data_IF_823414354118
#
_entry.id   IF_823414354118
#
_cell.length_a   1.000
_cell.length_b   1.000
_cell.length_c   1.000
_cell.angle_alpha   90.00
_cell.angle_beta   90.00
_cell.angle_gamma   90.00
#
_symmetry.space_group_name_H-M   'P 1'
#
loop_
_entity.id
_entity.type
_entity.pdbx_description
1 polymer ?
#
# COMPACT_ATOMS: atom_id res chain seq x y z
N UNK A 1 -4.02 57.70 -10.93
CA UNK A 1 -5.54 56.95 -11.04
C UNK A 1 -5.24 55.77 -11.10
N UNK A 2 -5.40 54.66 -10.61
CA UNK A 2 -4.71 53.58 -10.64
C UNK A 2 -5.47 52.57 -11.97
N UNK A 3 -4.59 51.73 -12.49
CA UNK A 3 -5.22 51.27 -13.41
C UNK A 3 -5.06 49.84 -12.72
N UNK A 4 -5.87 49.06 -12.57
CA UNK A 4 -6.25 47.19 -11.98
C UNK A 4 -5.49 46.85 -13.11
N UNK A 5 -4.97 46.07 -13.12
CA UNK A 5 -4.00 44.58 -13.61
C UNK A 5 -4.44 43.60 -13.09
N UNK A 6 -5.71 43.11 -12.91
CA UNK A 6 -5.74 41.80 -12.24
C UNK A 6 -5.06 40.42 -12.94
N UNK A 7 -3.72 40.04 -12.24
CA UNK A 7 -3.36 39.43 -12.78
C UNK A 7 -4.12 37.64 -12.11
N UNK A 8 -4.85 37.36 -12.11
CA UNK A 8 -5.87 36.31 -11.66
C UNK A 8 -5.10 35.47 -11.86
N UNK A 9 -4.60 34.81 -10.25
CA UNK A 9 -3.66 33.50 -10.04
C UNK A 9 -4.34 32.19 -10.86
N UNK A 10 -3.93 32.02 -11.67
CA UNK A 10 -3.88 30.50 -12.00
C UNK A 10 -3.81 29.96 -11.40
N UNK A 11 -4.80 29.01 -10.52
CA UNK A 11 -5.20 28.13 -9.30
C UNK A 11 -4.13 26.86 -9.99
N UNK A 12 -3.34 26.54 -9.56
CA UNK A 12 -2.42 25.25 -9.58
C UNK A 12 -3.11 24.47 -9.48
N UNK A 13 -3.78 23.43 -10.73
CA UNK A 13 -4.56 22.56 -10.55
C UNK A 13 -3.30 21.71 -10.43
N UNK A 14 -3.18 20.51 -9.14
CA UNK A 14 -2.39 19.95 -8.49
C UNK A 14 -2.08 19.07 -9.17
N UNK A 15 -0.65 18.02 -9.67
CA UNK A 15 -0.36 17.09 -10.27
C UNK A 15 -1.20 16.02 -10.41
N UNK A 16 -1.62 15.50 -10.71
CA UNK A 16 -2.60 14.00 -10.91
C UNK A 16 -1.90 12.92 -11.51
N UNK A 17 -2.33 11.94 -11.13
CA UNK A 17 -1.58 10.22 -11.57
C UNK A 17 -1.31 10.70 -13.79
N UNK A 18 -2.54 10.40 -14.17
CA UNK A 18 -2.75 10.54 -15.70
C UNK A 18 -1.42 11.59 -16.50
N UNK A 19 -1.29 13.21 -15.24
CA UNK A 19 0.00 13.58 -15.92
C UNK A 19 1.66 13.09 -15.60
N UNK A 20 1.70 12.25 -14.33
CA UNK A 20 3.22 11.84 -14.12
C UNK A 20 2.82 10.74 -14.65
N UNK A 21 2.02 9.84 -15.21
CA UNK A 21 2.01 8.94 -16.13
C UNK A 21 2.65 9.33 -17.51
N UNK A 22 1.99 10.21 -18.32
CA UNK A 22 2.51 10.73 -19.45
C UNK A 22 4.28 11.91 -19.40
N UNK A 23 4.51 12.20 -18.42
CA UNK A 23 5.44 12.83 -18.45
C UNK A 23 6.47 11.92 -18.17
N UNK A 24 6.56 10.75 -17.21
CA UNK A 24 7.21 9.21 -17.51
C UNK A 24 7.39 8.58 -18.71
N UNK A 25 6.45 8.93 -18.99
CA UNK A 25 6.65 8.26 -21.17
C UNK A 25 6.92 8.85 -22.00
N UNK A 26 6.70 10.05 -21.60
CA UNK A 26 7.68 11.59 -22.34
C UNK A 26 9.49 11.40 -21.91
N UNK A 27 9.37 11.13 -20.72
CA UNK A 27 11.22 10.94 -19.96
C UNK A 27 11.64 9.54 -20.85
N UNK A 28 10.65 8.95 -20.27
CA UNK A 28 11.12 7.47 -21.32
C UNK A 28 11.73 7.18 -22.55
N UNK A 29 11.06 7.50 -23.21
CA UNK A 29 11.02 7.57 -25.10
C UNK A 29 11.87 8.49 -25.23
N UNK A 30 12.23 9.77 -24.93
CA UNK A 30 13.22 10.75 -25.05
C UNK A 30 14.56 9.90 -24.67
N UNK A 31 15.00 8.96 -24.19
CA UNK A 31 15.61 8.46 -23.36
C UNK A 31 16.27 6.72 -24.00
N UNK A 32 15.37 6.49 -25.01
CA UNK A 32 14.95 5.15 -25.54
C UNK A 32 15.14 4.23 -24.19
N UNK A 33 14.69 4.20 -23.28
CA UNK A 33 14.29 3.16 -21.89
C UNK A 33 13.71 2.54 -21.50
N UNK A 34 12.32 2.44 -22.89
CA UNK A 34 11.41 1.70 -22.37
C UNK A 34 11.55 0.08 -22.90
N UNK A 35 12.98 -0.11 -23.50
CA UNK A 35 13.79 -1.31 -23.30
C UNK A 35 14.26 -2.08 -22.49
N UNK A 36 14.38 -1.22 -21.25
CA UNK A 36 14.45 -1.70 -20.17
C UNK A 36 13.50 -1.85 -19.08
N UNK A 37 12.34 -0.96 -19.68
CA UNK A 37 11.29 -0.88 -18.69
C UNK A 37 10.26 -2.24 -18.93
N UNK A 38 10.72 -3.30 -18.28
CA UNK A 38 9.75 -4.46 -18.22
C UNK A 38 9.12 -4.56 -16.77
N UNK A 39 8.07 -4.89 -16.81
CA UNK A 39 7.52 -5.12 -15.16
C UNK A 39 8.06 -5.97 -14.30
N UNK A 40 9.15 -6.34 -14.45
CA UNK A 40 10.19 -7.13 -13.41
C UNK A 40 11.49 -5.82 -12.96
N UNK A 41 11.47 -5.20 -14.02
CA UNK A 41 12.99 -4.06 -13.78
C UNK A 41 12.17 -3.56 -13.10
N UNK A 42 11.15 -2.55 -13.38
CA UNK A 42 10.53 -1.73 -12.76
C UNK A 42 10.19 -1.96 -11.54
N UNK A 43 9.34 -3.31 -10.81
CA UNK A 43 9.14 -3.49 -9.66
C UNK A 43 10.36 -3.94 -9.21
N UNK A 44 11.78 -4.25 -9.58
CA UNK A 44 12.78 -4.22 -8.75
C UNK A 44 13.45 -2.94 -8.30
N UNK A 45 13.32 -1.79 -8.85
CA UNK A 45 13.61 -0.20 -8.98
C UNK A 45 12.95 0.29 -7.61
N UNK A 46 11.26 -0.10 -7.73
CA UNK A 46 10.45 0.47 -6.45
C UNK A 46 11.25 -0.33 -5.47
N UNK A 47 11.46 -1.40 -5.35
CA UNK A 47 11.99 -2.25 -4.02
C UNK A 47 13.02 -1.55 -3.77
N UNK A 48 14.07 -0.99 -4.34
CA UNK A 48 15.72 0.00 -4.19
C UNK A 48 14.85 1.23 -3.30
N UNK A 49 13.84 1.94 -4.38
CA UNK A 49 13.47 2.96 -3.83
C UNK A 49 12.62 2.89 -1.72
N UNK A 50 12.17 2.07 -1.91
CA UNK A 50 11.93 1.42 -0.38
C UNK A 50 12.52 1.42 0.07
N UNK A 51 13.78 0.11 -0.21
CA UNK A 51 14.38 0.09 0.97
C UNK A 51 15.33 1.90 0.88
N UNK A 52 15.68 3.24 0.07
CA UNK A 52 16.46 3.87 0.49
C UNK A 52 15.26 5.03 1.84
N UNK A 53 13.96 5.00 0.89
CA UNK A 53 13.05 5.69 1.90
C UNK A 53 13.00 4.74 3.36
N UNK A 54 13.30 4.00 3.73
CA UNK A 54 13.81 3.13 4.96
C UNK A 54 15.27 3.65 5.40
N UNK A 55 15.90 3.81 5.06
CA UNK A 55 17.55 4.22 5.42
C UNK A 55 16.68 5.63 6.14
N UNK A 56 16.21 6.01 5.62
CA UNK A 56 15.64 7.95 6.82
C UNK A 56 15.75 7.25 7.21
N UNK A 57 14.07 6.05 7.83
CA UNK A 57 14.06 6.01 9.51
C UNK A 57 14.31 5.16 10.41
N UNK A 58 15.34 4.23 9.35
CA UNK A 58 16.25 2.93 10.14
C UNK A 58 16.84 2.96 11.74
N UNK A 59 17.03 4.51 11.89
CA UNK A 59 17.58 4.91 13.17
C UNK A 59 17.35 5.93 13.79
N UNK A 60 15.90 6.34 13.64
CA UNK A 60 14.92 7.10 14.05
C UNK A 60 13.94 6.58 14.73
N UNK A 61 14.05 6.89 16.63
CA UNK A 61 12.59 6.32 17.26
C UNK A 61 11.31 6.01 17.52
N UNK A 62 10.61 6.52 17.90
CA UNK A 62 9.24 6.97 17.71
C UNK A 62 9.29 8.63 16.89
N UNK A 63 9.08 8.33 15.77
CA UNK A 63 8.86 9.78 15.09
C UNK A 63 7.46 10.60 14.49
N UNK A 64 7.46 11.88 15.57
CA UNK A 64 6.48 12.33 15.58
C UNK A 64 5.48 12.65 14.27
N UNK A 65 3.74 12.84 14.37
CA UNK A 65 3.34 13.35 13.09
C UNK A 65 3.79 14.94 13.29
N UNK A 66 4.09 14.87 11.87
CA UNK A 66 4.47 16.53 10.68
C UNK A 66 5.80 16.88 10.98
N UNK A 67 7.09 15.69 11.39
CA UNK A 67 8.08 15.88 11.57
C UNK A 67 9.01 17.57 12.28
N UNK A 68 8.68 17.83 13.04
CA UNK A 68 8.68 19.05 13.98
C UNK A 68 10.03 19.15 14.72
N UNK A 69 11.07 17.70 14.53
CA UNK A 69 12.11 18.09 14.61
C UNK A 69 13.32 17.65 13.47
N UNK A 70 12.78 17.54 12.43
CA UNK A 70 13.65 17.52 11.25
C UNK A 70 13.70 18.42 10.78
N UNK A 71 14.88 18.68 10.22
CA UNK A 71 15.83 19.97 9.20
C UNK A 71 15.23 20.01 7.99
N UNK A 72 14.91 20.74 7.10
CA UNK A 72 14.58 21.10 5.97
C UNK A 72 15.08 20.55 4.64
N UNK A 73 16.84 19.93 5.15
CA UNK A 73 16.91 19.03 4.13
C UNK A 73 16.58 17.72 4.34
N UNK A 74 16.43 17.50 5.60
CA UNK A 74 15.54 15.99 5.83
C UNK A 74 14.33 15.64 5.37
N UNK A 75 13.77 16.23 5.35
CA UNK A 75 12.18 16.56 4.92
C UNK A 75 12.18 16.80 3.19
N UNK A 76 13.43 17.29 2.86
CA UNK A 76 13.53 17.56 1.20
C UNK A 76 14.37 16.04 0.54
N UNK A 77 14.92 15.66 1.45
CA UNK A 77 15.35 14.09 1.17
C UNK A 77 14.21 12.99 1.49
N UNK A 78 13.34 13.36 2.11
CA UNK A 78 11.83 12.24 2.25
C UNK A 78 11.27 12.58 1.65
N UNK A 79 10.90 13.70 0.96
CA UNK A 79 10.31 14.18 0.15
C UNK A 79 10.91 13.56 -1.90
N UNK A 80 12.02 13.78 -2.05
CA UNK A 80 12.56 12.85 -2.93
C UNK A 80 12.46 11.18 -3.32
N UNK A 81 12.56 10.68 -2.03
CA UNK A 81 12.37 9.13 -2.09
C UNK A 81 10.91 9.00 -1.88
N UNK A 82 9.88 9.71 -1.70
CA UNK A 82 8.34 9.37 -1.56
C UNK A 82 8.22 9.97 -3.03
N UNK A 83 8.92 10.82 -3.88
CA UNK A 83 8.44 10.58 -5.04
C UNK A 83 8.99 9.73 -6.08
N UNK A 84 10.56 9.02 -5.87
CA UNK A 84 10.94 8.13 -6.59
C UNK A 84 10.31 6.43 -6.17
N UNK A 85 9.18 6.69 -5.41
CA UNK A 85 8.44 5.70 -5.08
C UNK A 85 7.21 5.81 -5.61
N UNK A 86 6.66 6.74 -5.60
CA UNK A 86 5.62 7.34 -6.31
C UNK A 86 5.57 7.14 -7.86
N UNK A 87 6.59 7.77 -8.33
CA UNK A 87 7.04 7.60 -9.80
C UNK A 87 7.34 6.23 -10.62
N UNK A 88 8.11 5.33 -9.97
CA UNK A 88 7.93 3.95 -10.46
C UNK A 88 6.87 3.40 -10.16
N UNK A 89 5.53 3.40 -9.54
CA UNK A 89 4.82 2.72 -8.87
C UNK A 89 4.17 3.28 -10.06
N UNK A 90 3.94 4.10 -10.19
CA UNK A 90 3.07 4.99 -11.67
C UNK A 90 3.75 4.18 -13.14
N UNK A 91 4.82 4.68 -13.04
CA UNK A 91 5.83 3.62 -14.59
C UNK A 91 5.00 2.07 -14.44
N UNK A 92 5.35 1.51 -13.27
CA UNK A 92 5.06 0.26 -13.78
C UNK A 92 3.36 -0.21 -13.67
N UNK A 93 2.33 0.35 -13.07
CA UNK A 93 1.08 0.59 -13.41
C UNK A 93 1.03 1.29 -15.17
N UNK A 94 1.65 2.05 -15.58
CA UNK A 94 1.40 2.05 -17.29
C UNK A 94 2.01 1.06 -18.23
N UNK A 95 3.22 0.38 -17.91
CA UNK A 95 3.74 -0.68 -18.20
C UNK A 95 2.71 -1.79 -17.94
N UNK A 96 2.40 -2.19 -17.24
CA UNK A 96 1.08 -3.17 -16.78
C UNK A 96 -0.20 -2.90 -17.53
N UNK A 97 -0.91 -1.68 -17.86
CA UNK A 97 -1.89 -1.07 -18.06
C UNK A 97 -2.72 -1.35 -17.25
N UNK A 98 -2.86 -0.92 -16.30
CA UNK A 98 -3.22 -0.38 -15.15
C UNK A 98 -3.45 1.17 -14.80
N UNK A 99 -4.66 1.81 -14.90
CA UNK A 99 -5.67 2.43 -14.30
C UNK A 99 -5.53 2.45 -12.82
N UNK A 100 -4.25 3.30 -12.00
CA UNK A 100 -3.34 3.34 -10.86
C UNK A 100 -4.67 4.21 -9.98
N UNK A 101 -5.03 4.93 -10.73
CA UNK A 101 -6.19 5.89 -9.90
C UNK A 101 -7.42 5.29 -9.54
N UNK A 102 -8.07 4.70 -10.60
CA UNK A 102 -9.06 3.85 -10.20
C UNK A 102 -9.00 2.93 -9.62
N UNK A 103 -8.05 2.15 -9.90
CA UNK A 103 -7.49 0.85 -8.87
C UNK A 103 -7.41 1.21 -7.40
N UNK A 104 -7.14 2.29 -6.56
CA UNK A 104 -7.18 3.07 -6.00
C UNK A 104 -8.45 3.11 -5.63
N UNK A 105 -9.20 4.15 -5.75
CA UNK A 105 -10.64 4.36 -5.57
C UNK A 105 -11.20 3.23 -5.32
N UNK A 106 -11.20 2.28 -5.50
CA UNK A 106 -11.72 0.87 -6.07
C UNK A 106 -11.41 0.30 -4.75
N UNK A 107 -9.73 0.12 -4.50
CA UNK A 107 -9.46 -0.85 -3.03
C UNK A 107 -9.84 0.54 -1.80
N UNK A 108 -10.22 1.44 -1.97
CA UNK A 108 -10.40 1.88 -0.55
C UNK A 108 -11.69 1.58 -0.24
N UNK A 109 -12.50 1.66 -1.65
CA UNK A 109 -14.47 1.41 -1.26
C UNK A 109 -13.72 -0.12 -0.19
N UNK A 110 -13.30 -0.86 -1.50
CA UNK A 110 -13.37 -2.72 -0.58
C UNK A 110 -12.80 -2.31 0.82
N UNK A 111 -11.81 -1.26 1.30
CA UNK A 111 -11.21 -0.96 2.31
C UNK A 111 -12.15 -0.77 3.59
N UNK A 112 -13.13 -0.10 3.04
CA UNK A 112 -14.40 0.70 3.88
C UNK A 112 -15.34 -0.37 4.09
N UNK A 113 -15.59 -1.57 3.63
CA UNK A 113 -16.60 -2.16 3.63
C UNK A 113 -15.47 -3.36 4.75
N UNK A 114 -14.20 -3.24 4.68
CA UNK A 114 -13.71 -4.28 5.49
C UNK A 114 -13.33 -3.87 6.33
N UNK A 115 -13.40 -2.55 6.74
CA UNK A 115 -12.81 -2.14 8.43
C UNK A 115 -14.45 -0.84 8.51
N UNK A 116 -15.15 -0.88 8.88
CA UNK A 116 -16.23 -0.27 8.62
C UNK A 116 -16.06 1.00 10.20
N UNK A 117 -16.54 1.81 9.46
CA UNK A 117 -16.10 2.97 10.65
C UNK A 117 -16.90 2.75 11.87
N UNK A 118 -17.83 2.56 12.18
CA UNK A 118 -18.88 1.91 13.09
C UNK A 118 -17.61 1.23 14.24
N UNK A 119 -17.19 -0.17 13.92
CA UNK A 119 -16.45 -0.79 14.58
C UNK A 119 -15.16 -0.35 14.88
N UNK A 120 -14.22 0.34 13.64
CA UNK A 120 -12.91 1.41 13.89
C UNK A 120 -12.76 2.07 14.51
N UNK A 121 -13.49 3.11 14.99
CA UNK A 121 -13.29 4.26 15.24
C UNK A 121 -12.39 4.00 16.69
N UNK A 122 -11.65 4.71 16.80
CA UNK A 122 -10.14 4.37 17.48
C UNK A 122 -9.67 3.69 18.20
N UNK A 123 -9.66 2.47 16.67
CA UNK A 123 -8.89 0.97 17.19
C UNK A 123 -8.37 0.78 15.61
N UNK A 124 -7.27 0.12 15.53
CA UNK A 124 -6.79 -0.30 14.57
C UNK A 124 -6.96 -1.79 14.74
N UNK A 125 -7.23 -2.53 15.81
CA UNK A 125 -7.45 -3.69 15.85
C UNK A 125 -8.35 -4.80 14.69
N UNK A 126 -7.57 -5.52 13.99
CA UNK A 126 -8.16 -6.60 12.97
C UNK A 126 -8.92 -7.13 13.01
N UNK A 127 -10.70 -6.46 12.48
CA UNK A 127 -11.63 -7.04 12.73
C UNK A 127 -11.97 -8.45 11.53
N UNK A 128 -11.88 -9.36 11.94
CA UNK A 128 -11.86 -10.18 11.20
C UNK A 128 -13.33 -10.94 11.06
N UNK A 129 -13.53 -10.18 10.20
CA UNK A 129 -15.34 -10.27 9.66
C UNK A 129 -15.24 -10.58 8.55
N UNK A 130 -15.55 -12.12 7.43
CA UNK A 130 -15.51 -12.87 6.79
C UNK A 130 -14.77 -14.03 7.07
N UNK A 131 -15.88 -15.06 7.55
CA UNK A 131 -16.86 -15.89 6.98
C UNK A 131 -17.45 -16.73 8.23
N UNK A 132 -18.50 -16.72 8.66
CA UNK A 132 -19.15 -17.99 9.65
C UNK A 132 -20.68 -17.97 8.71
N UNK A 133 -20.86 -18.20 7.52
CA UNK A 133 -21.58 -18.19 6.84
C UNK A 133 -22.22 -19.85 6.38
N UNK A 134 -22.95 -20.70 7.64
CA UNK A 134 -23.95 -21.55 7.30
C UNK A 134 -22.96 -22.40 6.40
N UNK A 135 -22.97 -24.21 7.25
CA UNK A 135 -23.51 -25.26 6.80
C UNK A 135 -24.36 -25.69 7.88
N UNK A 136 -25.36 -25.60 7.25
CA UNK A 136 -27.01 -26.81 8.27
C UNK A 136 -26.54 -27.73 7.66
N UNK A 137 -26.18 -28.97 7.79
CA UNK A 137 -26.73 -30.12 7.06
C UNK A 137 -26.53 -31.07 8.25
N UNK A 138 -28.29 -31.21 8.52
CA UNK A 138 -28.61 -32.71 9.19
C UNK A 138 -28.26 -33.57 8.42
N UNK A 139 -28.19 -35.10 8.52
CA UNK A 139 -27.95 -36.49 8.50
C UNK A 139 -27.23 -36.59 7.54
N UNK A 140 -26.18 -37.56 8.18
CA UNK A 140 -26.75 -39.12 8.03
C UNK A 140 -25.49 -40.52 8.96
N UNK A 141 -26.74 -41.09 9.61
CA UNK A 141 -26.00 -42.57 10.09
C UNK A 141 -24.75 -42.92 9.05
N UNK A 142 -24.06 -43.14 9.96
CA UNK A 142 -23.32 -44.81 10.29
C UNK A 142 -21.71 -44.45 11.18
N UNK A 143 -21.93 -45.56 12.15
CA UNK A 143 -21.59 -46.39 12.58
C UNK A 143 -20.45 -46.94 12.59
N UNK A 144 -19.52 -46.54 13.74
CA UNK A 144 -18.68 -47.76 14.04
C UNK A 144 -18.29 -47.88 15.28
N UNK A 145 -18.85 -48.40 16.37
CA UNK A 145 -18.45 -48.49 17.54
C UNK A 145 -17.34 -49.55 17.55
N UNK A 146 -16.41 -49.47 17.81
CA UNK A 146 -15.69 -50.47 18.30
C UNK A 146 -14.74 -49.96 19.97
N UNK A 147 -15.18 -50.69 20.66
CA UNK A 147 -14.63 -50.19 22.29
C UNK A 147 -13.08 -50.83 22.84
N UNK A 148 -12.46 -50.55 23.68
CA UNK A 148 -11.67 -51.20 24.61
C UNK A 148 -10.28 -51.74 23.99
N UNK A 149 -9.17 -51.19 24.58
CA UNK A 149 -8.98 -51.89 26.04
C UNK A 149 -7.14 -51.29 25.81
N UNK A 150 -6.46 -50.37 27.00
CA UNK A 150 -6.41 -50.36 28.37
C UNK A 150 -4.71 -50.09 28.55
N UNK A 151 -4.46 -49.44 29.59
CA UNK A 151 -3.10 -49.67 29.92
C UNK A 151 -1.55 -48.45 29.73
N UNK A 152 -1.52 -48.11 30.83
CA UNK A 152 -0.28 -47.65 31.27
C UNK A 152 0.37 -46.59 31.68
N UNK A 153 0.34 -46.10 32.57
CA UNK A 153 1.19 -45.06 33.24
C UNK A 153 2.79 -45.77 33.35
N UNK A 154 3.51 -44.08 33.39
CA UNK A 154 4.41 -43.79 34.73
C UNK A 154 5.18 -43.23 34.36
N UNK A 155 5.85 -41.59 34.06
CA UNK A 155 6.31 -41.44 35.50
C UNK A 155 7.75 -41.39 35.32
N UNK A 156 8.20 -40.25 35.70
CA UNK A 156 9.87 -40.38 36.10
C UNK A 156 11.38 -39.60 35.37
N UNK A 157 11.79 -38.68 35.53
CA UNK A 157 12.88 -38.13 36.15
C UNK A 157 13.72 -37.69 34.98
N UNK A 158 14.88 -37.25 34.66
CA UNK A 158 15.58 -36.03 35.51
C UNK A 158 15.41 -34.67 35.00
#
# INVERSE_FOLDING_TARGET
MKGQAENEGEGSKGVNLEELKNKMADFAEERDWDQFHTPRNLLLALVGEIGELSEIFQWKGEVPRGLPDWEEKEKQHLGEELSDVLLYLVRLSDICGIDLGKAALRKLELNAIKYPASLCKGSSKKLALLNKSTTTTSTNSNFYIRSDNENGATDGGE
#
